data_IF_833547381715
#
_entry.id   IF_833547381715
#
_cell.length_a   1.000
_cell.length_b   1.000
_cell.length_c   1.000
_cell.angle_alpha   90.00
_cell.angle_beta   90.00
_cell.angle_gamma   90.00
#
_symmetry.space_group_name_H-M   'P 1'
#
loop_
_entity.id
_entity.type
_entity.pdbx_description
1 polymer ?
#
# COMPACT_ATOMS: atom_id res chain seq x y z
N UNK A 1 22.66 23.84 7.59
CA UNK A 1 23.48 23.05 5.95
C UNK A 1 22.50 21.96 5.73
N UNK A 2 21.25 22.21 4.67
CA UNK A 2 20.37 21.79 4.17
C UNK A 2 20.95 20.40 3.46
N UNK A 3 20.63 19.11 4.44
CA UNK A 3 20.61 18.26 3.36
C UNK A 3 21.04 18.40 2.21
N UNK A 4 21.72 18.03 0.92
CA UNK A 4 21.52 17.70 -0.18
C UNK A 4 20.74 16.62 -0.29
N UNK A 5 19.45 16.90 -1.27
CA UNK A 5 18.37 16.07 -1.72
C UNK A 5 19.03 15.18 -2.65
N UNK A 6 19.28 13.80 -2.07
CA UNK A 6 19.20 13.37 -3.16
C UNK A 6 18.03 12.86 -3.43
N UNK A 7 17.86 12.45 -5.19
CA UNK A 7 17.29 12.24 -6.07
C UNK A 7 17.15 10.88 -5.44
N UNK A 8 15.86 9.96 -5.77
CA UNK A 8 15.78 8.64 -5.39
C UNK A 8 16.11 7.76 -6.71
N UNK A 9 16.66 6.82 -6.53
CA UNK A 9 17.42 6.16 -7.57
C UNK A 9 16.30 5.63 -8.39
N UNK A 10 15.10 5.13 -8.14
CA UNK A 10 14.05 4.80 -9.20
C UNK A 10 14.10 6.12 -10.43
N UNK A 11 14.24 7.11 -9.90
CA UNK A 11 13.74 8.63 -10.79
C UNK A 11 15.31 9.16 -11.26
N UNK A 12 16.37 8.10 -10.90
CA UNK A 12 17.31 8.63 -12.24
C UNK A 12 17.56 7.38 -12.85
N UNK A 13 17.24 6.22 -12.58
CA UNK A 13 17.06 5.32 -13.60
C UNK A 13 15.88 5.58 -14.82
N UNK A 14 14.58 6.15 -14.60
CA UNK A 14 13.44 6.95 -15.29
C UNK A 14 13.90 7.67 -15.88
N UNK A 15 15.06 8.53 -15.40
CA UNK A 15 15.46 10.27 -16.16
C UNK A 15 16.30 9.54 -17.32
N UNK A 16 17.31 8.33 -16.90
CA UNK A 16 18.17 7.89 -18.08
C UNK A 16 17.30 7.04 -19.11
N UNK A 17 16.18 6.47 -18.93
CA UNK A 17 15.65 5.59 -19.83
C UNK A 17 14.84 6.33 -20.78
N UNK A 18 14.14 7.93 -20.28
CA UNK A 18 13.56 8.56 -21.14
C UNK A 18 14.64 9.54 -22.18
N UNK A 19 16.04 9.47 -21.30
CA UNK A 19 16.70 10.66 -22.01
C UNK A 19 17.53 9.85 -22.90
N UNK A 20 16.78 8.18 -23.33
CA UNK A 20 17.20 7.46 -24.32
C UNK A 20 18.77 6.94 -24.01
N UNK A 21 19.38 7.02 -22.85
CA UNK A 21 20.77 6.89 -22.28
C UNK A 21 20.77 5.30 -21.68
N UNK A 22 19.58 5.00 -21.61
CA UNK A 22 19.74 3.01 -21.42
C UNK A 22 17.71 3.14 -21.33
N UNK A 23 18.12 1.65 -21.51
CA UNK A 23 16.90 0.44 -21.12
C UNK A 23 16.40 -0.12 -20.11
N UNK A 24 15.34 -0.30 -19.62
CA UNK A 24 15.37 -1.14 -18.73
C UNK A 24 16.27 -2.67 -18.78
N UNK A 25 16.76 -2.82 -19.71
CA UNK A 25 17.35 -4.23 -20.21
C UNK A 25 18.62 -4.27 -19.29
N UNK A 26 18.94 -3.03 -19.18
CA UNK A 26 20.50 -2.60 -18.64
C UNK A 26 20.39 -2.33 -17.31
N UNK A 27 19.65 -3.05 -16.72
CA UNK A 27 19.14 -2.96 -15.51
C UNK A 27 19.35 -4.06 -14.73
N UNK A 28 19.79 -4.60 -13.69
CA UNK A 28 19.63 -6.26 -12.96
C UNK A 28 17.81 -5.96 -12.16
N UNK A 29 17.66 -7.31 -11.98
CA UNK A 29 16.43 -7.21 -11.06
C UNK A 29 16.90 -6.29 -9.53
N UNK A 30 17.78 -6.70 -9.26
CA UNK A 30 17.69 -5.82 -8.27
C UNK A 30 17.81 -4.17 -8.72
N UNK A 31 18.52 -3.38 -9.68
CA UNK A 31 18.39 -2.33 -9.46
C UNK A 31 16.95 -1.66 -9.90
N UNK A 32 16.15 -2.75 -10.67
CA UNK A 32 15.09 -2.40 -11.22
C UNK A 32 13.79 -2.41 -9.89
N UNK A 33 14.48 -2.95 -8.45
CA UNK A 33 13.43 -3.37 -7.57
C UNK A 33 13.75 -2.10 -6.76
N UNK A 34 15.06 -0.87 -6.98
CA UNK A 34 15.38 -0.02 -5.63
C UNK A 34 14.23 0.67 -5.19
N UNK A 35 14.37 0.92 -4.10
CA UNK A 35 13.57 1.39 -3.24
C UNK A 35 12.75 2.24 -3.32
N UNK A 36 11.49 2.35 -3.50
CA UNK A 36 10.55 3.39 -3.76
C UNK A 36 9.69 3.05 -5.81
N UNK A 37 10.56 2.06 -6.04
CA UNK A 37 10.28 1.87 -7.14
C UNK A 37 8.81 1.51 -7.77
N UNK A 38 7.56 1.17 -7.13
CA UNK A 38 6.02 0.86 -7.28
C UNK A 38 5.85 2.20 -7.08
N UNK A 39 6.08 3.19 -6.47
CA UNK A 39 5.76 4.56 -5.94
C UNK A 39 5.13 5.59 -7.32
N UNK A 40 5.81 5.21 -8.38
CA UNK A 40 4.99 6.38 -9.40
C UNK A 40 3.94 5.30 -10.14
N UNK A 41 4.01 4.23 -10.03
CA UNK A 41 3.19 3.22 -10.79
C UNK A 41 1.82 3.17 -9.59
N UNK A 42 2.40 3.25 -8.69
CA UNK A 42 1.16 3.32 -7.17
C UNK A 42 0.40 4.69 -7.94
N UNK A 43 0.87 5.60 -7.96
CA UNK A 43 0.26 6.97 -7.75
C UNK A 43 -0.22 7.34 -9.16
N UNK A 44 -0.05 6.80 -10.27
CA UNK A 44 -0.57 6.84 -11.67
C UNK A 44 -1.82 6.21 -11.27
N UNK A 45 -1.59 4.90 -11.03
CA UNK A 45 -3.30 3.80 -11.11
C UNK A 45 -4.00 4.70 -10.11
N UNK A 46 -3.82 4.59 -8.95
CA UNK A 46 -4.92 4.97 -7.49
C UNK A 46 -5.61 6.17 -8.14
N UNK A 47 -4.96 7.39 -8.59
CA UNK A 47 -5.29 8.78 -9.23
C UNK A 47 -6.11 8.27 -10.09
N UNK A 48 -5.91 7.32 -11.08
CA UNK A 48 -7.40 6.96 -12.10
C UNK A 48 -8.59 6.24 -11.77
N UNK A 49 -8.25 5.78 -10.47
CA UNK A 49 -9.27 4.63 -9.98
C UNK A 49 -10.04 5.05 -8.52
N UNK A 50 -9.59 6.03 -7.70
CA UNK A 50 -10.01 6.54 -6.68
C UNK A 50 -9.48 7.78 -6.27
N UNK A 51 -7.92 8.24 -6.91
CA UNK A 51 -8.01 9.86 -6.46
C UNK A 51 -7.31 9.99 -5.03
N UNK A 52 -7.44 9.19 -4.17
CA UNK A 52 -7.08 9.28 -2.40
C UNK A 52 -5.57 9.34 -2.74
N UNK A 53 -4.76 9.36 -3.25
CA UNK A 53 -3.61 9.79 -3.35
C UNK A 53 -3.46 11.30 -3.43
N UNK A 54 -3.76 11.80 -5.12
CA UNK A 54 -4.43 12.93 -5.67
C UNK A 54 -4.59 14.41 -4.47
N UNK A 55 -5.81 13.40 -3.94
CA UNK A 55 -6.62 14.33 -2.65
C UNK A 55 -5.54 14.44 -1.37
N UNK A 56 -5.10 13.72 -0.65
CA UNK A 56 -3.89 13.63 -0.18
C UNK A 56 -2.57 14.38 -0.20
N UNK A 57 -2.23 14.07 -1.48
CA UNK A 57 -1.21 15.06 -1.67
C UNK A 57 -1.25 16.69 -1.94
N UNK A 58 -2.94 17.40 -2.34
CA UNK A 58 -2.73 17.74 -2.45
C UNK A 58 -3.42 18.47 -0.95
N UNK A 59 -4.21 17.99 0.11
CA UNK A 59 -4.13 18.22 1.14
C UNK A 59 -3.08 18.36 2.23
N UNK A 60 -1.77 17.74 1.28
CA UNK A 60 -0.64 18.30 2.55
C UNK A 60 0.23 19.14 1.76
N UNK A 61 0.06 19.01 0.36
CA UNK A 61 0.51 20.62 0.02
C UNK A 61 -0.16 22.25 0.27
N UNK A 62 -1.38 22.04 0.39
CA UNK A 62 -2.35 23.14 1.07
C UNK A 62 -1.74 23.37 2.73
N UNK A 63 -1.08 22.49 3.58
CA UNK A 63 -1.18 22.91 5.14
C UNK A 63 -2.46 22.45 6.18
N UNK A 64 -3.86 21.94 5.25
CA UNK A 64 -4.73 21.70 6.01
C UNK A 64 -5.37 21.05 5.15
N UNK A 65 -6.76 19.94 5.64
CA UNK A 65 -7.54 19.66 5.24
C UNK A 65 -8.55 20.25 4.06
N UNK A 66 -8.57 19.76 3.05
CA UNK A 66 -9.57 20.28 1.98
C UNK A 66 -11.03 20.16 2.01
N UNK A 67 -11.59 21.41 1.67
CA UNK A 67 -13.35 20.78 1.61
C UNK A 67 -13.86 20.27 1.06
N UNK A 68 -12.98 19.47 0.06
CA UNK A 68 -13.19 18.03 -1.09
C UNK A 68 -13.78 17.00 0.03
N UNK A 69 -14.74 16.36 -0.62
CA UNK A 69 -14.78 15.12 -0.29
C UNK A 69 -14.02 14.26 -0.12
N UNK A 70 -13.59 13.27 1.24
CA UNK A 70 -12.67 11.77 0.96
C UNK A 70 -13.46 10.89 -0.06
N UNK A 71 -12.15 10.74 -0.84
CA UNK A 71 -12.73 10.10 -2.27
C UNK A 71 -13.32 8.68 -1.86
N UNK A 72 -14.21 8.10 -1.88
CA UNK A 72 -14.38 6.99 -1.36
C UNK A 72 -14.42 5.58 -2.26
N UNK A 73 -13.78 4.58 -1.95
CA UNK A 73 -13.70 2.68 -2.27
C UNK A 73 -15.18 2.46 -1.80
N UNK A 74 -15.44 1.44 -2.84
CA UNK A 74 -16.44 0.70 -2.56
C UNK A 74 -15.54 -0.90 -2.60
N UNK A 75 -15.16 -1.13 -1.52
CA UNK A 75 -14.43 -2.76 -1.22
C UNK A 75 -15.57 -3.91 -1.67
N UNK A 76 -14.58 -4.37 -2.01
CA UNK A 76 -15.39 -6.02 -2.33
C UNK A 76 -14.95 -6.85 -1.40
N UNK A 77 -16.20 -7.75 -1.34
CA UNK A 77 -15.77 -8.91 -0.32
C UNK A 77 -15.94 -10.48 -0.78
N UNK A 78 -15.91 -11.07 -0.18
CA UNK A 78 -15.63 -12.66 -0.10
C UNK A 78 -16.57 -12.81 -0.86
N UNK A 79 -18.03 -12.59 -1.03
CA UNK A 79 -18.66 -13.34 -1.86
C UNK A 79 -19.32 -12.53 -3.39
N UNK A 80 -18.32 -11.40 -3.34
CA UNK A 80 -18.45 -10.86 -4.81
C UNK A 80 -17.76 -12.07 -5.73
N UNK A 81 -18.93 -11.61 -6.55
CA UNK A 81 -19.02 -12.40 -8.03
C UNK A 81 -18.07 -11.99 -8.50
N UNK A 82 -16.93 -10.75 -8.95
CA UNK A 82 -15.95 -9.97 -9.54
C UNK A 82 -15.04 -11.11 -9.90
N UNK A 83 -15.06 -11.50 -11.40
CA UNK A 83 -13.85 -12.07 -12.05
C UNK A 83 -12.30 -11.47 -11.74
N UNK A 84 -12.81 -10.40 -11.34
CA UNK A 84 -11.45 -9.73 -11.20
C UNK A 84 -10.69 -9.65 -10.39
N UNK A 85 -11.88 -10.10 -9.18
CA UNK A 85 -11.05 -10.03 -7.56
C UNK A 85 -10.39 -11.57 -7.60
N UNK A 86 -10.72 -12.74 -8.30
CA UNK A 86 -10.31 -13.75 -8.21
C UNK A 86 -9.24 -14.04 -8.63
N UNK A 87 -9.13 -12.89 -10.18
CA UNK A 87 -8.23 -12.89 -10.91
C UNK A 87 -6.30 -12.52 -9.52
N UNK A 88 -7.05 -11.20 -9.24
CA UNK A 88 -5.70 -10.44 -8.18
C UNK A 88 -5.55 -11.57 -6.99
N UNK A 89 -6.25 -12.28 -6.66
CA UNK A 89 -5.86 -13.59 -5.87
C UNK A 89 -5.25 -14.71 -6.53
N UNK A 90 -5.72 -14.85 -7.43
CA UNK A 90 -4.45 -16.00 -8.43
C UNK A 90 -3.45 -15.65 -8.26
N UNK A 91 -2.50 -13.61 -8.95
CA UNK A 91 -1.49 -13.84 -8.91
C UNK A 91 -0.72 -13.71 -7.94
N UNK A 92 -1.62 -13.05 -6.60
CA UNK A 92 -0.79 -13.24 -5.06
C UNK A 92 -0.46 -14.31 -4.40
N UNK A 93 -1.45 -15.40 -4.58
CA UNK A 93 -1.07 -16.83 -4.20
C UNK A 93 0.17 -17.39 -5.78
N UNK A 94 0.00 -17.02 -6.94
CA UNK A 94 0.93 -17.39 -7.78
C UNK A 94 2.35 -16.53 -6.95
N UNK A 95 2.42 -15.21 -6.72
CA UNK A 95 3.81 -14.55 -5.96
C UNK A 95 4.26 -15.63 -5.12
N UNK A 96 3.57 -15.83 -4.28
CA UNK A 96 3.77 -16.49 -2.85
C UNK A 96 4.06 -17.99 -2.65
N UNK A 97 3.20 -18.82 -3.76
CA UNK A 97 3.54 -20.13 -3.45
C UNK A 97 3.90 -20.92 -4.90
N UNK A 98 5.03 -20.17 -5.48
CA UNK A 98 5.63 -20.71 -6.65
C UNK A 98 7.26 -21.74 -6.57
N UNK A 99 7.37 -22.44 -7.16
CA UNK A 99 8.56 -23.23 -6.87
C UNK A 99 9.55 -22.34 -6.35
N UNK A 100 9.61 -21.69 -7.13
CA UNK A 100 10.93 -20.43 -7.00
C UNK A 100 10.83 -20.01 -5.01
N UNK A 101 9.84 -19.96 -4.44
CA UNK A 101 9.85 -19.44 -3.31
C UNK A 101 9.97 -20.78 -1.90
N UNK A 102 9.30 -21.76 -2.48
CA UNK A 102 9.80 -22.92 -2.40
C UNK A 102 11.42 -23.27 -2.02
N UNK A 103 12.31 -22.88 -3.21
CA UNK A 103 13.24 -23.78 -3.36
C UNK A 103 14.64 -22.46 -2.27
N UNK A 104 14.09 -21.29 -1.81
CA UNK A 104 14.51 -20.58 -1.04
C UNK A 104 14.20 -20.27 0.19
N UNK A 105 12.91 -20.69 0.27
CA UNK A 105 12.39 -20.76 1.80
C UNK A 105 11.70 -18.97 1.71
N UNK A 106 11.22 -18.08 0.75
CA UNK A 106 10.66 -17.38 1.37
C UNK A 106 9.62 -17.09 1.23
N UNK A 107 9.68 -16.80 2.65
CA UNK A 107 7.85 -16.72 3.13
C UNK A 107 7.23 -15.85 2.85
N UNK A 108 5.39 -15.47 3.34
CA UNK A 108 4.62 -14.86 3.33
C UNK A 108 4.92 -12.63 3.68
N UNK A 109 5.88 -12.91 4.54
CA UNK A 109 6.54 -11.87 5.46
C UNK A 109 7.32 -11.23 4.65
N UNK A 110 8.40 -11.86 3.65
CA UNK A 110 9.47 -11.35 3.00
C UNK A 110 8.72 -10.81 1.48
N UNK A 111 7.78 -11.27 1.34
CA UNK A 111 6.48 -10.45 0.28
C UNK A 111 5.74 -9.20 0.56
N UNK A 112 5.75 -9.27 1.61
CA UNK A 112 4.97 -8.03 2.20
C UNK A 112 6.42 -6.53 2.45
N UNK A 113 7.51 -7.41 2.76
CA UNK A 113 8.53 -6.50 2.96
C UNK A 113 9.01 -6.23 1.91
N UNK A 114 8.90 -7.00 0.65
CA UNK A 114 9.05 -6.33 -1.03
C UNK A 114 8.49 -5.40 -1.96
N UNK A 115 7.29 -5.35 -1.22
CA UNK A 115 6.35 -4.55 -1.31
C UNK A 115 6.20 -3.25 -0.90
N UNK A 116 6.80 -3.00 1.00
CA UNK A 116 6.66 -2.01 1.46
C UNK A 116 8.14 -1.56 0.76
N UNK A 117 8.94 -2.32 0.80
CA UNK A 117 10.37 -1.56 -0.10
C UNK A 117 10.06 -0.97 -1.51
N UNK A 118 9.30 -1.56 -2.21
CA UNK A 118 8.54 -1.06 -3.65
C UNK A 118 8.08 0.45 -3.35
N UNK A 119 7.14 0.21 -1.93
CA UNK A 119 6.43 1.54 -1.99
C UNK A 119 7.36 3.11 -1.34
N UNK A 120 8.22 2.52 -1.06
CA UNK A 120 9.51 3.25 0.17
C UNK A 120 9.10 3.53 1.21
N UNK A 121 8.82 2.81 1.55
CA UNK A 121 8.31 2.37 3.08
C UNK A 121 9.31 3.39 4.18
N UNK A 122 9.31 4.19 4.94
CA UNK A 122 9.95 5.03 6.00
C UNK A 122 10.27 4.25 7.10
N UNK A 123 9.48 3.11 7.30
CA UNK A 123 9.66 2.41 8.46
C UNK A 123 10.60 0.58 7.70
N UNK A 124 10.90 0.97 6.44
CA UNK A 124 11.99 -0.31 6.15
C UNK A 124 13.15 0.59 5.41
N UNK A 125 13.95 0.42 6.36
CA UNK A 125 15.57 1.01 6.32
C UNK A 125 16.02 0.19 5.07
N UNK A 126 16.56 -0.65 5.25
CA UNK A 126 17.04 -1.92 4.50
C UNK A 126 16.57 -3.02 3.69
N UNK A 127 17.01 -3.29 2.64
CA UNK A 127 16.16 -4.16 1.74
C UNK A 127 16.21 -5.47 2.37
N UNK A 128 14.98 -6.51 2.18
CA UNK A 128 14.97 -7.68 2.44
C UNK A 128 15.88 -8.94 1.72
N UNK A 129 16.77 -9.22 2.87
CA UNK A 129 17.29 -10.63 2.05
C UNK A 129 16.27 -11.71 0.99
N UNK A 130 16.27 -11.01 0.13
CA UNK A 130 15.70 -12.25 -0.86
C UNK A 130 16.63 -12.68 -2.11
N UNK A 131 16.33 -13.93 -2.81
CA UNK A 131 17.07 -14.20 -3.58
C UNK A 131 16.87 -13.73 -5.30
N UNK A 132 17.68 -13.53 -5.80
CA UNK A 132 17.64 -13.08 -6.91
C UNK A 132 16.17 -13.61 -7.96
N UNK A 133 16.12 -15.30 -8.17
CA UNK A 133 15.12 -15.54 -8.66
C UNK A 133 13.61 -15.33 -7.83
N UNK A 134 13.71 -15.67 -6.73
CA UNK A 134 12.22 -14.57 -6.01
C UNK A 134 12.22 -13.39 -6.66
N UNK A 135 13.43 -12.61 -6.19
CA UNK A 135 12.42 -11.52 -6.78
C UNK A 135 12.68 -10.67 -7.86
N UNK A 136 12.96 -11.80 -9.21
CA UNK A 136 12.42 -12.06 -10.81
C UNK A 136 11.21 -12.05 -11.18
N UNK A 137 11.06 -13.42 -9.74
CA UNK A 137 9.34 -14.08 -10.42
C UNK A 137 8.53 -13.12 -9.58
N UNK A 138 8.92 -12.29 -8.43
CA UNK A 138 7.58 -11.39 -7.76
C UNK A 138 7.52 -10.04 -9.20
N UNK A 139 8.55 -9.25 -9.15
CA UNK A 139 8.84 -8.13 -10.29
C UNK A 139 8.03 -8.88 -11.64
N UNK A 140 7.79 -9.50 -12.11
CA UNK A 140 7.14 -10.15 -13.47
C UNK A 140 5.79 -11.11 -13.42
N UNK A 141 5.08 -11.50 -12.00
CA UNK A 141 3.93 -11.44 -11.78
C UNK A 141 3.29 -10.94 -10.71
N UNK A 142 3.50 -9.89 -10.26
CA UNK A 142 2.97 -8.91 -9.38
C UNK A 142 2.52 -8.08 -10.63
N UNK A 143 0.89 -8.03 -10.58
CA UNK A 143 0.27 -6.54 -11.17
C UNK A 143 -0.44 -5.48 -9.78
N UNK A 144 0.07 -4.49 -9.66
CA UNK A 144 -0.24 -3.60 -8.72
C UNK A 144 -1.79 -3.26 -8.83
N UNK A 145 -1.71 -2.97 -10.87
CA UNK A 145 -3.27 -2.60 -11.00
C UNK A 145 -4.48 -3.24 -10.79
N UNK A 146 -4.26 -4.74 -10.31
CA UNK A 146 -5.15 -5.82 -10.26
C UNK A 146 -5.52 -5.11 -8.37
N UNK A 147 -5.13 -5.08 -7.92
CA UNK A 147 -5.18 -4.61 -6.37
C UNK A 147 -6.08 -3.42 -6.44
N UNK A 148 -5.43 -2.56 -6.91
CA UNK A 148 -5.99 -1.20 -7.18
C UNK A 148 -7.40 -1.22 -7.63
N UNK A 149 -7.74 -1.55 -9.05
CA UNK A 149 -8.86 -1.84 -9.44
C UNK A 149 -9.87 -2.73 -8.90
N UNK A 150 -9.70 -3.80 -8.11
CA UNK A 150 -10.18 -4.61 -7.16
C UNK A 150 -9.55 -4.29 -5.51
N UNK A 151 -10.33 -3.27 -5.20
CA UNK A 151 -10.01 -2.74 -3.77
C UNK A 151 -10.46 -3.98 -3.11
N UNK A 152 -9.39 -4.65 -2.07
CA UNK A 152 -9.75 -6.08 -1.27
C UNK A 152 -9.02 -5.99 -0.14
N UNK A 153 -9.22 -6.63 0.63
CA UNK A 153 -8.42 -7.23 2.24
C UNK A 153 -7.92 -8.27 1.52
N UNK A 154 -6.92 -8.43 0.25
CA UNK A 154 -6.52 -9.66 -0.37
C UNK A 154 -5.22 -10.35 1.23
N UNK A 155 -4.61 -9.07 1.71
CA UNK A 155 -3.67 -9.58 2.60
C UNK A 155 -3.76 -10.37 3.66
N UNK A 156 -4.86 -10.25 4.56
CA UNK A 156 -5.83 -10.36 5.55
C UNK A 156 -6.55 -12.11 4.87
N UNK A 157 -6.93 -11.86 4.05
CA UNK A 157 -7.27 -13.28 3.29
C UNK A 157 -6.10 -14.71 3.45
N UNK A 158 -5.37 -14.12 2.23
CA UNK A 158 -3.93 -14.87 2.21
C UNK A 158 -3.28 -15.24 4.00
N UNK A 159 -3.09 -14.48 4.16
CA UNK A 159 -3.04 -14.64 6.35
C UNK A 159 -3.78 -16.18 6.89
N UNK A 160 -4.87 -15.85 6.44
CA UNK A 160 -5.88 -16.66 7.23
C UNK A 160 -5.62 -17.79 6.70
N UNK A 161 -5.61 -18.18 5.01
CA UNK A 161 -5.51 -19.31 4.67
C UNK A 161 -4.56 -20.18 5.31
N UNK A 162 -3.00 -19.60 5.18
CA UNK A 162 -1.98 -20.10 6.19
C UNK A 162 -2.33 -20.29 7.58
N UNK A 163 -2.91 -19.30 8.08
CA UNK A 163 -2.80 -20.00 9.68
C UNK A 163 -3.17 -20.98 10.27
N UNK A 164 -4.13 -21.96 9.52
CA UNK A 164 -5.14 -22.68 9.55
C UNK A 164 -5.67 -22.92 10.80
N UNK A 165 -6.08 -24.21 11.57
CA UNK A 165 -7.14 -24.18 12.59
C UNK A 165 -6.07 -24.78 13.85
N UNK A 166 -6.07 -23.93 14.78
CA UNK A 166 -5.29 -24.42 16.28
C UNK A 166 -4.44 -23.65 16.60
N UNK A 167 -3.87 -23.77 17.73
CA UNK A 167 -2.80 -22.92 18.60
C UNK A 167 -1.80 -22.41 18.07
N UNK A 168 -1.26 -24.04 17.63
CA UNK A 168 -0.21 -24.17 17.36
C UNK A 168 0.20 -23.63 15.66
N UNK A 169 -0.75 -23.70 14.72
CA UNK A 169 -0.76 -22.51 13.28
C UNK A 169 -0.84 -21.27 13.29
N UNK A 170 -2.01 -21.19 14.28
CA UNK A 170 -2.46 -19.80 14.62
C UNK A 170 -2.63 -19.34 16.26
N UNK A 171 -1.04 -18.76 16.67
CA UNK A 171 -1.13 -18.74 17.85
C UNK A 171 -1.33 -17.27 18.20
N UNK A 172 -1.72 -16.70 17.30
CA UNK A 172 -2.08 -15.58 17.51
C UNK A 172 -3.62 -14.92 16.99
N UNK A 173 -4.44 -16.27 17.02
CA UNK A 173 -5.58 -16.63 16.56
C UNK A 173 -6.10 -15.24 15.86
N UNK A 174 -5.43 -14.82 14.47
CA UNK A 174 -5.92 -13.57 13.52
C UNK A 174 -7.18 -14.48 12.71
N UNK A 175 -8.05 -14.04 12.83
CA UNK A 175 -9.24 -13.72 12.16
C UNK A 175 -9.67 -12.87 11.47
N UNK A 176 -9.71 -12.51 9.95
CA UNK A 176 -10.02 -11.43 9.16
C UNK A 176 -11.63 -11.20 9.49
N UNK A 177 -11.84 -9.72 9.73
CA UNK A 177 -13.62 -9.92 10.15
C UNK A 177 -13.84 -9.59 8.75
N UNK A 178 -15.14 -10.49 8.27
CA UNK A 178 -15.96 -10.29 6.74
C UNK A 178 -16.14 -8.86 6.41
N UNK A 179 -16.10 -8.72 5.36
CA UNK A 179 -15.88 -7.47 4.97
C UNK A 179 -17.36 -6.90 5.15
N UNK A 180 -18.52 -7.60 5.02
CA UNK A 180 -19.68 -7.41 5.18
C UNK A 180 -19.89 -6.82 6.71
N UNK A 181 -19.16 -7.78 8.03
CA UNK A 181 -19.67 -7.12 8.92
C UNK A 181 -18.78 -5.89 9.34
N UNK A 182 -17.79 -5.61 8.76
CA UNK A 182 -17.32 -4.87 8.73
C UNK A 182 -17.82 -3.11 8.46
N UNK A 183 -18.54 -3.32 7.00
CA UNK A 183 -18.70 -2.42 6.66
C UNK A 183 -20.29 -1.68 7.26
N UNK A 184 -20.74 -2.76 7.97
CA UNK A 184 -22.17 -2.78 8.82
C UNK A 184 -21.57 -1.71 10.18
N UNK A 185 -20.52 -2.35 11.08
CA UNK A 185 -20.13 -1.69 12.19
C UNK A 185 -19.39 -0.53 11.37
N UNK A 186 -18.72 -0.04 10.48
CA UNK A 186 -17.85 1.12 10.13
C UNK A 186 -19.73 2.27 10.06
N UNK A 187 -20.34 1.84 9.21
CA UNK A 187 -21.63 2.69 8.97
C UNK A 187 -22.77 2.92 9.75
N UNK A 188 -22.52 2.23 11.09
CA UNK A 188 -23.30 2.22 12.68
C UNK A 188 -22.44 3.38 12.98
N UNK A 189 -21.30 3.40 13.21
CA UNK A 189 -20.51 4.35 14.40
C UNK A 189 -20.17 5.26 13.43
N UNK A 190 -19.64 5.66 11.97
CA UNK A 190 -19.50 6.47 11.58
C UNK A 190 -20.36 7.24 10.44
N UNK A 191 -21.49 6.79 9.40
CA UNK A 191 -21.84 7.60 8.83
C UNK A 191 -23.04 8.65 9.16
N UNK A 192 -23.61 8.89 9.72
CA UNK A 192 -24.63 9.59 10.30
C UNK A 192 -24.37 10.89 11.09
N UNK A 193 -23.14 11.05 11.48
CA UNK A 193 -22.67 11.91 12.60
C UNK A 193 -21.85 12.99 11.79
N UNK A 194 -22.23 13.53 11.25
CA UNK A 194 -21.41 15.21 11.04
C UNK A 194 -20.32 14.76 10.08
N UNK A 195 -19.53 16.13 9.70
CA UNK A 195 -18.17 15.88 9.08
C UNK A 195 -17.12 15.40 10.45
N UNK A 196 -16.73 14.60 10.15
CA UNK A 196 -15.69 13.52 10.65
C UNK A 196 -14.13 13.47 9.80
N UNK A 197 -13.91 14.19 8.68
CA UNK A 197 -12.71 14.03 8.38
C UNK A 197 -11.32 13.90 9.46
N UNK A 198 -11.45 14.75 10.43
CA UNK A 198 -10.52 14.89 11.11
C UNK A 198 -10.25 13.82 12.90
N UNK A 199 -12.04 13.48 12.80
CA UNK A 199 -12.09 12.56 14.09
C UNK A 199 -10.68 11.40 14.03
N UNK A 200 -10.14 10.83 15.10
CA UNK A 200 -9.55 10.40 15.44
C UNK A 200 -10.04 8.65 15.83
N UNK A 201 -9.76 7.81 14.41
CA UNK A 201 -10.24 6.23 14.81
C UNK A 201 -9.32 5.11 14.99
N UNK A 202 -9.27 4.05 15.97
CA UNK A 202 -7.85 3.80 16.41
C UNK A 202 -8.65 2.23 16.40
N UNK A 203 -7.62 1.18 15.38
CA UNK A 203 -8.38 -0.37 15.91
C UNK A 203 -6.82 -1.00 17.05
N UNK A 204 -7.55 -1.07 17.95
CA UNK A 204 -6.40 -1.75 18.66
C UNK A 204 -6.12 -3.18 18.82
N UNK A 205 -6.68 -3.89 17.72
CA UNK A 205 -6.66 -5.05 17.10
C UNK A 205 -6.66 -5.50 15.61
N UNK A 206 -5.59 -4.50 14.81
CA UNK A 206 -6.09 -4.02 13.97
C UNK A 206 -5.66 -4.87 12.52
N UNK A 207 -5.53 -6.16 13.26
CA UNK A 207 -4.90 -7.43 12.19
C UNK A 207 -3.84 -6.55 10.71
N UNK A 208 -4.76 -7.05 10.05
CA UNK A 208 -4.49 -6.36 7.95
C UNK A 208 -5.19 -5.24 7.71
N UNK A 209 -5.71 -4.17 8.82
CA UNK A 209 -6.72 -3.09 8.64
C UNK A 209 -7.71 -2.79 7.92
N UNK A 210 -8.32 -4.30 7.90
CA UNK A 210 -9.94 -4.02 6.73
C UNK A 210 -10.76 -3.06 7.93
N UNK A 211 -10.30 -3.33 8.96
CA UNK A 211 -11.67 -2.02 10.06
C UNK A 211 -11.23 -0.56 8.93
N UNK A 212 -9.87 -0.31 9.51
CA UNK A 212 -9.45 0.89 8.70
C UNK A 212 -9.52 1.41 7.31
N UNK A 213 -9.68 0.24 6.74
CA UNK A 213 -9.91 0.47 5.09
C UNK A 213 -11.52 1.19 5.03
N UNK A 214 -12.10 0.42 5.79
CA UNK A 214 -13.87 1.18 5.83
C UNK A 214 -13.98 2.62 6.38
N UNK A 215 -13.10 2.71 7.64
CA UNK A 215 -13.02 3.96 8.54
C UNK A 215 -12.16 5.24 7.56
N UNK A 216 -11.34 4.88 6.54
CA UNK A 216 -10.44 5.55 5.92
C UNK A 216 -12.06 6.04 4.87
N UNK A 217 -13.17 5.93 4.55
CA UNK A 217 -14.20 6.41 3.99
C UNK A 217 -14.56 7.56 4.69
N UNK A 218 -14.05 7.94 5.99
CA UNK A 218 -14.91 9.25 6.48
C UNK A 218 -14.04 9.59 7.43
N UNK A 219 -12.93 9.02 7.41
CA UNK A 219 -11.42 10.08 8.24
C UNK A 219 -10.27 10.05 7.91
N UNK A 220 -9.29 10.79 7.48
CA UNK A 220 -7.68 10.59 7.85
C UNK A 220 -7.24 10.46 8.50
N UNK A 221 -7.54 10.87 9.79
CA UNK A 221 -6.98 10.59 11.35
C UNK A 221 -6.91 8.63 12.02
N UNK A 222 -6.45 8.04 10.82
CA UNK A 222 -6.50 6.44 11.75
C UNK A 222 -5.30 6.02 12.30
N UNK A 223 -5.58 5.26 13.46
CA UNK A 223 -4.67 4.46 14.46
C UNK A 223 -4.30 2.85 14.04
N UNK A 224 -3.90 2.24 14.36
CA UNK A 224 -3.87 1.23 14.04
C UNK A 224 -2.68 0.38 14.88
N UNK A 225 -2.66 -0.36 16.24
CA UNK A 225 -2.04 -1.36 17.00
C UNK A 225 -2.24 -3.05 16.59
N UNK A 226 -1.25 -3.66 16.65
CA UNK A 226 -1.84 -5.26 16.89
C UNK A 226 -0.23 -5.74 17.35
N UNK A 227 -0.33 -6.76 17.77
CA UNK A 227 0.75 -7.89 18.25
C UNK A 227 1.63 -8.51 17.46
N UNK A 228 0.69 -9.10 16.38
CA UNK A 228 1.26 -9.90 15.88
C UNK A 228 1.96 -8.94 14.06
N UNK A 229 3.32 -8.43 13.80
CA UNK A 229 4.12 -8.15 13.41
C UNK A 229 3.53 -7.96 11.73
N UNK A 230 3.57 -9.47 11.21
CA UNK A 230 2.97 -9.59 10.14
C UNK A 230 2.05 -8.90 9.58
N UNK A 231 1.03 -8.77 10.62
CA UNK A 231 0.09 -8.33 10.08
C UNK A 231 -0.14 -6.89 10.02
N UNK A 232 0.44 -5.97 11.09
CA UNK A 232 1.26 -4.70 11.11
C UNK A 232 1.91 -4.31 9.44
N UNK A 233 2.42 -5.48 8.82
CA UNK A 233 3.19 -5.01 7.80
C UNK A 233 2.17 -5.05 6.81
N UNK A 234 1.28 -6.20 6.56
CA UNK A 234 -0.23 -5.99 6.19
C UNK A 234 -0.92 -5.28 5.76
N UNK A 235 -1.16 -4.44 7.06
CA UNK A 235 -2.23 -3.06 7.15
C UNK A 235 -0.99 -2.06 6.70
N UNK A 236 0.28 -2.11 7.38
CA UNK A 236 0.89 -1.18 5.94
C UNK A 236 0.94 -1.26 4.77
N UNK A 237 0.71 -2.17 3.72
CA UNK A 237 0.47 -2.34 2.58
C UNK A 237 -0.68 -1.94 2.17
N UNK A 238 -1.53 -2.15 2.88
CA UNK A 238 -3.26 -1.63 2.60
C UNK A 238 -3.57 -0.20 2.92
N UNK A 239 -2.18 0.17 3.53
CA UNK A 239 -2.75 1.11 3.69
C UNK A 239 -1.26 2.38 2.25
N UNK A 240 -0.63 1.90 2.31
CA UNK A 240 -0.48 2.68 0.47
C UNK A 240 -1.31 1.95 -0.12
N UNK A 241 -2.13 1.14 -0.55
CA UNK A 241 -3.15 0.66 -1.51
C UNK A 241 -4.29 1.38 -1.56
N UNK A 242 -4.79 1.67 -0.32
CA UNK A 242 -5.90 2.72 -0.24
C UNK A 242 -6.14 3.33 1.16
N UNK A 243 -5.12 3.54 1.69
CA UNK A 243 -5.31 4.43 2.92
C UNK A 243 -3.96 5.32 3.08
N UNK A 244 -3.85 6.63 2.32
CA UNK A 244 -2.73 7.36 2.06
C UNK A 244 -2.25 8.01 3.31
N UNK A 245 -3.40 8.24 3.92
CA UNK A 245 -3.53 9.27 5.22
C UNK A 245 -2.89 8.19 6.54
N UNK A 246 -3.03 7.18 6.37
CA UNK A 246 -2.37 5.88 7.56
C UNK A 246 -0.98 6.32 7.27
N UNK A 247 -0.38 6.17 6.02
CA UNK A 247 0.82 5.99 5.34
C UNK A 247 1.65 6.79 5.57
N UNK A 248 1.06 8.52 5.39
CA UNK A 248 1.69 9.39 5.54
C UNK A 248 0.52 10.63 6.42
N UNK A 249 0.72 10.12 7.28
CA UNK A 249 -0.18 10.99 7.73
C UNK A 249 -0.14 12.39 8.46
N UNK A 250 -0.96 13.64 8.00
CA UNK A 250 -0.15 14.53 7.88
C UNK A 250 0.27 15.53 9.18
N UNK A 251 1.26 16.57 9.42
CA UNK A 251 1.76 16.69 10.53
C UNK A 251 1.17 17.64 11.70
N UNK A 252 0.09 18.07 10.93
CA UNK A 252 -1.22 19.08 11.99
C UNK A 252 -2.28 18.38 12.02
N UNK A 253 -2.50 16.42 11.84
CA UNK A 253 -3.48 15.50 12.73
C UNK A 253 -2.56 14.81 13.72
N UNK A 254 -2.93 16.11 14.77
CA UNK A 254 -2.45 15.63 16.05
C UNK A 254 -3.64 14.83 16.72
N UNK A 255 -2.88 13.58 17.03
CA UNK A 255 -3.79 12.22 18.08
C UNK A 255 -4.01 13.22 19.16
N UNK A 256 -5.13 13.66 19.63
CA UNK A 256 -5.91 13.94 20.56
C UNK A 256 -4.91 13.39 21.88
N UNK A 257 -4.81 14.89 22.26
CA UNK A 257 -3.53 14.50 23.46
C UNK A 257 -3.22 13.23 24.20
N UNK A 258 -2.14 12.91 23.86
CA UNK A 258 -1.56 11.53 24.53
C UNK A 258 -0.66 10.83 24.34
N UNK A 259 0.69 11.20 24.51
CA UNK A 259 1.98 11.02 23.91
C UNK A 259 2.40 10.90 22.32
N UNK A 260 3.40 11.29 22.03
CA UNK A 260 4.39 11.10 21.57
C UNK A 260 5.58 12.30 21.24
N UNK A 261 6.95 11.84 22.07
CA UNK A 261 7.81 13.13 21.76
C UNK A 261 7.84 13.19 20.47
N UNK A 262 8.64 14.21 20.49
CA UNK A 262 8.85 15.04 19.06
C UNK A 262 10.42 14.44 18.44
N UNK A 263 10.54 13.68 17.39
CA UNK A 263 11.45 14.40 15.87
C UNK A 263 11.33 13.90 14.60
N UNK A 264 11.93 14.27 14.00
CA UNK A 264 11.88 13.97 12.38
C UNK A 264 10.69 14.35 11.95
N UNK A 265 10.58 15.93 11.44
CA UNK A 265 10.04 16.78 10.32
C UNK A 265 11.21 16.34 9.00
N UNK A 266 11.05 15.05 8.41
CA UNK A 266 11.56 15.17 7.17
C UNK A 266 10.86 16.45 6.01
N UNK A 267 10.59 17.86 5.79
CA UNK A 267 9.99 17.90 5.02
C UNK A 267 10.10 17.07 3.49
N UNK A 268 8.32 16.77 3.22
CA UNK A 268 8.27 16.16 1.49
C UNK A 268 8.23 17.04 0.70
N UNK A 269 8.89 17.41 -0.17
CA UNK A 269 9.24 18.62 -1.09
C UNK A 269 8.49 17.75 -2.51
N UNK A 270 7.11 17.82 -2.74
CA UNK A 270 6.30 17.27 -3.79
C UNK A 270 7.62 18.17 -4.87
N UNK A 271 8.10 16.97 -5.74
CA UNK A 271 8.84 17.18 -7.60
C UNK A 271 7.88 16.86 -8.11
N UNK A 272 7.46 18.07 -8.81
CA UNK A 272 6.21 18.14 -9.69
C UNK A 272 7.25 17.14 -10.94
N UNK A 273 6.31 16.52 -11.33
CA UNK A 273 6.85 15.24 -12.34
C UNK A 273 6.41 16.36 -14.08
N UNK A 274 7.88 15.99 -14.60
CA UNK A 274 8.08 16.61 -15.97
C UNK A 274 6.11 16.34 -16.79
N UNK A 275 5.87 17.50 -17.61
CA UNK A 275 4.81 17.68 -17.88
C UNK A 275 5.03 16.25 -19.04
N UNK A 276 4.03 14.96 -18.73
CA UNK A 276 4.40 14.05 -19.69
C UNK A 276 3.06 13.55 -20.74
N UNK A 277 3.79 14.38 -21.86
CA UNK A 277 2.97 14.59 -23.49
C UNK A 277 2.16 12.87 -22.92
N UNK A 278 0.97 12.89 -23.53
CA UNK A 278 0.14 11.99 -23.46
C UNK A 278 0.29 10.65 -24.43
N UNK A 279 1.12 9.79 -24.06
CA UNK A 279 1.07 8.79 -24.89
C UNK A 279 -0.29 7.64 -25.19
N UNK A 280 -0.73 7.53 -26.26
CA UNK A 280 -1.98 7.03 -26.68
C UNK A 280 -2.11 5.88 -27.18
N UNK A 281 -0.76 4.95 -26.43
CA UNK A 281 -1.09 3.58 -27.22
C UNK A 281 -1.38 2.70 -26.00
N UNK A 282 -2.09 2.05 -26.15
CA UNK A 282 -3.15 0.69 -25.34
C UNK A 282 -2.40 -0.53 -25.40
N UNK A 283 -1.40 -0.50 -26.05
CA UNK A 283 -0.41 -2.00 -26.19
C UNK A 283 0.86 -1.78 -25.50
N UNK A 284 0.98 -0.61 -24.87
CA UNK A 284 2.16 -0.42 -23.98
C UNK A 284 1.90 -1.44 -22.62
N UNK A 285 0.67 -0.93 -22.21
CA UNK A 285 0.21 -2.22 -20.50
C UNK A 285 0.38 -3.64 -21.20
N UNK A 286 0.90 -4.33 -21.70
CA UNK A 286 1.32 -5.94 -21.88
C UNK A 286 2.94 -6.10 -21.77
N UNK A 287 3.85 -4.89 -21.53
CA UNK A 287 5.16 -4.89 -21.06
C UNK A 287 5.38 -4.90 -19.35
N UNK A 288 4.69 -4.91 -18.57
CA UNK A 288 4.79 -5.05 -17.11
C UNK A 288 3.83 -6.21 -16.74
#
# INVERSE_FOLDING_TARGET
MTPELQMPEWLLQYAAIHAGEKTWDDYSFEERTCKGWLTPFLMRIETRYWGRWEYWVRTLEAGELLDDPIPQIAYLGEGDSDNSRSDAMKMLRNCVESHHCYSTSARLPDFFEWLLWGFGDTGQEERARIDEKVNEHWYRTFNLGLMIACPSDYLGELLSERKGSGKWNNPNAFYPTPHNVVDMMTKMTMHDIGDRKEMSVMDPCVGTGRMLMYASNYSVNLYGVDNDYVCVKACTVNGYLYMPWLVRPAPWLKASEGERTADVVDEIQYVKPPALQVIKNQDQMRLF
#
